data_IF_992030106610
#
_entry.id   IF_992030106610
#
_cell.length_a   1.000
_cell.length_b   1.000
_cell.length_c   1.000
_cell.angle_alpha   90.00
_cell.angle_beta   90.00
_cell.angle_gamma   90.00
#
_symmetry.space_group_name_H-M   'P 1'
#
loop_
_entity.id
_entity.type
_entity.pdbx_description
1 polymer ?
#
# COMPACT_ATOMS: atom_id res chain seq x y z
N UNK A 1 4.60 -37.75 10.61
CA UNK A 1 5.87 -37.92 10.10
C UNK A 1 5.90 -38.20 8.89
N UNK A 2 6.72 -36.85 7.70
CA UNK A 2 6.24 -37.72 6.61
C UNK A 2 7.89 -36.54 6.24
N UNK A 3 8.59 -37.93 4.63
CA UNK A 3 9.64 -37.24 4.12
C UNK A 3 9.35 -36.72 2.99
N UNK A 4 9.93 -35.34 3.00
CA UNK A 4 9.82 -34.66 1.79
C UNK A 4 11.58 -34.66 1.01
N UNK A 5 11.47 -34.89 -0.05
CA UNK A 5 12.73 -34.83 -1.34
C UNK A 5 12.70 -33.77 -2.18
N UNK A 6 13.43 -33.08 -1.85
CA UNK A 6 13.21 -31.61 -3.26
C UNK A 6 14.42 -32.51 -4.57
N UNK A 7 13.24 -32.76 -5.67
CA UNK A 7 14.23 -32.93 -6.99
C UNK A 7 14.04 -31.71 -8.04
N UNK A 8 14.84 -31.56 -8.29
CA UNK A 8 15.43 -30.96 -9.21
C UNK A 8 14.71 -31.75 -10.93
N UNK A 9 14.15 -31.09 -11.33
CA UNK A 9 13.69 -31.41 -12.93
C UNK A 9 13.97 -29.92 -13.55
N UNK A 10 15.06 -30.70 -14.73
CA UNK A 10 15.85 -29.85 -15.27
C UNK A 10 14.74 -29.10 -16.88
N UNK A 11 13.63 -29.70 -16.87
CA UNK A 11 12.82 -29.56 -17.98
C UNK A 11 10.85 -29.42 -17.34
N UNK A 12 10.75 -28.08 -16.48
CA UNK A 12 10.01 -27.74 -16.44
C UNK A 12 9.49 -26.17 -17.67
N UNK A 13 9.45 -26.92 -19.18
CA UNK A 13 9.05 -26.16 -19.74
C UNK A 13 7.62 -26.07 -20.39
N UNK A 14 6.36 -26.04 -19.11
CA UNK A 14 5.40 -25.34 -19.27
C UNK A 14 5.10 -23.88 -19.12
N UNK A 15 4.06 -22.78 -19.51
CA UNK A 15 4.27 -21.94 -19.02
C UNK A 15 4.07 -21.38 -17.29
N UNK A 16 4.81 -20.80 -17.33
CA UNK A 16 5.33 -20.45 -15.81
C UNK A 16 4.03 -19.26 -14.93
N UNK A 17 3.41 -20.15 -14.39
CA UNK A 17 2.22 -19.77 -13.98
C UNK A 17 2.46 -18.56 -12.69
N UNK A 18 2.59 -17.18 -12.79
CA UNK A 18 2.66 -16.37 -11.66
C UNK A 18 1.64 -16.51 -10.67
N UNK A 19 2.09 -17.19 -9.83
CA UNK A 19 0.98 -16.94 -8.32
C UNK A 19 0.43 -15.37 -8.18
N UNK A 20 -0.24 -14.79 -7.88
CA UNK A 20 -0.18 -13.11 -7.49
C UNK A 20 -0.87 -13.16 -6.30
N UNK A 21 -0.56 -14.02 -5.53
CA UNK A 21 -0.87 -14.69 -4.28
C UNK A 21 0.09 -14.74 -3.04
N UNK A 22 0.11 -14.05 -2.11
CA UNK A 22 1.22 -13.79 -1.18
C UNK A 22 1.63 -15.09 -0.44
N UNK A 23 3.00 -15.31 -0.15
CA UNK A 23 2.84 -16.76 0.71
C UNK A 23 1.83 -16.69 2.18
N UNK A 24 1.09 -15.85 2.17
CA UNK A 24 0.05 -16.12 3.45
C UNK A 24 -0.80 -16.54 2.54
N UNK A 25 -1.46 -16.35 1.88
CA UNK A 25 -2.40 -16.65 1.03
C UNK A 25 -2.28 -18.39 0.38
N UNK A 26 -1.31 -18.30 -0.29
CA UNK A 26 -0.71 -19.94 -0.25
C UNK A 26 -0.85 -20.84 1.00
N UNK A 27 -0.53 -20.53 2.02
CA UNK A 27 -0.52 -21.04 3.30
C UNK A 27 -2.12 -21.47 3.38
N UNK A 28 -2.73 -20.68 3.58
CA UNK A 28 -4.24 -20.85 3.92
C UNK A 28 -5.11 -21.41 2.75
N UNK A 29 -4.56 -21.46 1.52
CA UNK A 29 -5.29 -22.11 0.47
C UNK A 29 -4.95 -23.82 0.47
N UNK A 30 -3.70 -23.72 0.74
CA UNK A 30 -2.94 -25.30 1.48
C UNK A 30 -3.96 -26.25 1.98
N UNK A 31 -4.29 -25.15 3.59
CA UNK A 31 -4.93 -25.64 4.56
C UNK A 31 -6.15 -26.26 3.93
N UNK A 32 -7.21 -25.04 3.62
CA UNK A 32 -8.06 -24.95 3.43
C UNK A 32 -8.79 -26.35 3.14
N UNK A 33 -7.69 -26.61 1.58
CA UNK A 33 -7.50 -27.98 0.43
C UNK A 33 -7.10 -29.26 0.99
N UNK A 34 -6.19 -28.95 2.05
CA UNK A 34 -5.57 -30.36 2.37
C UNK A 34 -5.70 -30.51 4.05
N UNK A 35 -6.45 -30.02 4.68
CA UNK A 35 -6.51 -30.33 6.50
C UNK A 35 -7.74 -30.73 6.26
N UNK A 36 -8.12 -31.59 7.25
CA UNK A 36 -8.93 -32.64 8.11
C UNK A 36 -8.92 -31.90 9.02
N UNK A 37 -10.59 -31.79 8.79
CA UNK A 37 -11.26 -31.63 10.83
C UNK A 37 -10.57 -32.54 11.66
N UNK A 38 -10.50 -33.76 11.78
CA UNK A 38 -9.64 -34.66 12.67
C UNK A 38 -8.51 -34.23 13.09
N UNK A 39 -7.64 -33.72 12.03
CA UNK A 39 -6.25 -33.19 11.88
C UNK A 39 -5.86 -31.79 12.85
N UNK A 40 -7.05 -30.74 12.44
CA UNK A 40 -7.23 -29.53 13.24
C UNK A 40 -7.57 -29.50 14.48
N UNK A 41 -8.50 -30.66 14.84
CA UNK A 41 -9.10 -30.78 16.35
C UNK A 41 -7.79 -31.53 17.15
N UNK A 42 -7.15 -32.78 16.62
CA UNK A 42 -5.68 -32.73 17.36
C UNK A 42 -4.89 -31.90 17.82
N UNK A 43 -4.76 -30.46 16.80
CA UNK A 43 -4.44 -29.61 17.72
C UNK A 43 -4.76 -28.67 18.27
N UNK A 44 -5.65 -28.12 18.13
CA UNK A 44 -6.36 -26.80 18.14
C UNK A 44 -7.24 -27.08 19.98
N UNK A 45 -7.78 -28.65 19.63
CA UNK A 45 -8.52 -29.16 20.72
C UNK A 45 -7.84 -29.01 22.03
N UNK A 46 -6.44 -29.39 22.06
CA UNK A 46 -6.14 -29.89 23.28
C UNK A 46 -5.95 -27.88 23.81
N UNK A 47 -5.99 -27.18 23.08
CA UNK A 47 -5.78 -25.65 23.65
C UNK A 47 -6.83 -24.71 23.91
N UNK A 48 -7.89 -25.77 23.68
CA UNK A 48 -9.47 -24.92 23.65
C UNK A 48 -9.60 -23.99 24.94
N UNK A 49 -9.32 -23.92 25.96
CA UNK A 49 -8.97 -22.87 26.86
C UNK A 49 -8.63 -21.81 26.84
N UNK A 50 -6.91 -22.02 26.12
CA UNK A 50 -6.48 -21.05 25.92
C UNK A 50 -6.95 -19.95 24.93
N UNK A 51 -6.42 -18.34 25.51
CA UNK A 51 -7.17 -17.51 25.09
C UNK A 51 -6.25 -17.14 23.48
N UNK A 52 -6.68 -16.94 22.95
CA UNK A 52 -6.24 -16.17 21.27
C UNK A 52 -5.90 -14.80 21.28
N UNK A 53 -4.85 -14.49 21.07
CA UNK A 53 -4.29 -13.37 21.34
C UNK A 53 -3.59 -13.04 20.13
N UNK A 54 -3.26 -11.64 19.58
CA UNK A 54 -2.81 -11.11 18.77
C UNK A 54 -1.27 -11.32 18.75
N UNK A 55 -0.46 -12.10 17.71
CA UNK A 55 1.12 -12.56 17.50
C UNK A 55 1.97 -11.35 17.96
N UNK A 56 3.02 -11.79 18.80
CA UNK A 56 3.42 -10.80 19.22
C UNK A 56 4.51 -10.00 18.45
N UNK A 57 4.90 -10.70 17.16
CA UNK A 57 5.97 -10.17 15.82
C UNK A 57 5.22 -9.00 14.74
N UNK A 58 4.97 -7.77 15.00
CA UNK A 58 4.58 -7.17 14.13
C UNK A 58 4.96 -7.32 12.76
N UNK A 59 5.99 -8.05 12.28
CA UNK A 59 6.29 -8.13 11.24
C UNK A 59 5.47 -9.14 10.59
N UNK A 60 4.51 -9.79 11.31
CA UNK A 60 3.79 -10.89 10.86
C UNK A 60 2.27 -10.59 10.58
N UNK A 61 1.94 -9.59 12.26
CA UNK A 61 0.12 -8.82 12.34
C UNK A 61 0.07 -8.45 10.71
N UNK A 62 0.76 -7.67 10.10
CA UNK A 62 1.09 -7.14 8.62
C UNK A 62 0.60 -8.05 7.42
N UNK A 63 0.22 -9.18 7.22
CA UNK A 63 0.39 -10.17 6.65
C UNK A 63 -1.07 -9.71 5.75
N UNK A 64 -0.61 -10.00 4.00
CA UNK A 64 -2.08 -9.19 3.26
C UNK A 64 -2.39 -11.42 3.04
N UNK A 65 -3.52 -11.54 4.16
CA UNK A 65 -4.78 -12.62 3.61
C UNK A 65 -5.76 -12.24 2.76
N UNK A 66 -6.57 -12.76 1.49
CA UNK A 66 -7.18 -12.28 0.87
C UNK A 66 -9.19 -13.15 2.00
N UNK A 67 -9.15 -12.14 3.02
CA UNK A 67 -9.98 -13.06 4.12
C UNK A 67 -11.73 -12.77 3.62
N UNK A 68 -12.14 -14.14 3.10
CA UNK A 68 -13.76 -13.16 2.74
C UNK A 68 -14.40 -12.60 3.79
N UNK A 69 -15.79 -12.24 3.56
CA UNK A 69 -16.45 -11.35 4.47
C UNK A 69 -17.30 -11.94 5.83
N UNK A 70 -16.91 -13.44 5.68
CA UNK A 70 -17.84 -14.53 6.65
C UNK A 70 -15.76 -14.64 7.46
N UNK A 71 -15.29 -14.88 7.54
CA UNK A 71 -13.24 -14.59 7.69
C UNK A 71 -13.17 -13.70 8.00
N UNK A 72 -13.56 -12.59 7.89
CA UNK A 72 -13.35 -11.40 8.46
C UNK A 72 -14.28 -11.31 9.42
N UNK A 73 -15.43 -11.54 9.91
CA UNK A 73 -15.86 -11.78 10.88
C UNK A 73 -15.39 -12.37 12.34
N UNK A 74 -14.98 -13.49 11.74
CA UNK A 74 -13.94 -14.14 13.09
C UNK A 74 -12.86 -13.29 13.26
N UNK A 75 -12.21 -12.59 12.65
CA UNK A 75 -11.22 -12.09 12.76
C UNK A 75 -11.48 -10.78 14.13
N UNK A 76 -13.09 -10.25 14.02
CA UNK A 76 -13.86 -9.65 15.07
C UNK A 76 -13.61 -10.58 16.07
N UNK A 77 -14.56 -11.93 16.38
CA UNK A 77 -13.97 -12.91 17.57
C UNK A 77 -13.09 -12.59 18.10
N UNK A 78 -11.40 -12.75 17.33
CA UNK A 78 -10.17 -12.71 17.90
C UNK A 78 -9.44 -11.15 18.31
N UNK A 79 -10.35 -10.76 19.64
CA UNK A 79 -10.08 -9.76 20.16
C UNK A 79 -9.07 -9.70 21.53
N UNK A 80 -8.37 -10.72 21.75
CA UNK A 80 -7.47 -11.33 23.15
C UNK A 80 -8.15 -11.73 24.22
N UNK A 81 -9.83 -11.18 24.07
CA UNK A 81 -10.23 -12.17 25.52
C UNK A 81 -10.81 -13.20 24.83
N UNK A 82 -11.21 -13.75 24.56
CA UNK A 82 -12.03 -15.03 23.80
C UNK A 82 -11.05 -16.26 24.05
N UNK A 83 -11.41 -17.53 24.34
CA UNK A 83 -10.96 -18.17 24.51
C UNK A 83 -10.65 -19.42 23.01
N UNK A 84 -10.07 -20.55 22.40
CA UNK A 84 -10.46 -21.31 21.18
C UNK A 84 -11.54 -21.51 21.15
N UNK A 85 -11.84 -21.98 22.06
CA UNK A 85 -13.77 -22.95 22.53
C UNK A 85 -14.96 -22.01 21.57
N UNK A 86 -14.34 -20.59 23.04
CA UNK A 86 -15.83 -19.62 22.42
C UNK A 86 -15.57 -19.05 21.05
N UNK A 87 -14.55 -18.74 20.80
CA UNK A 87 -14.32 -18.61 19.20
C UNK A 87 -14.88 -19.39 17.93
N UNK A 88 -14.61 -20.59 18.35
CA UNK A 88 -14.99 -21.64 17.60
C UNK A 88 -17.02 -22.40 17.54
N UNK A 89 -17.39 -21.62 19.23
CA UNK A 89 -18.66 -21.82 19.53
C UNK A 89 -19.46 -20.21 19.06
N UNK A 90 -18.98 -19.38 18.52
CA UNK A 90 -19.52 -17.90 18.29
C UNK A 90 -19.43 -17.61 16.77
N UNK A 91 -18.61 -18.64 16.23
CA UNK A 91 -18.45 -18.85 15.08
C UNK A 91 -20.00 -19.25 13.97
N UNK A 92 -20.36 -17.68 13.05
CA UNK A 92 -21.20 -18.56 12.40
C UNK A 92 -20.91 -19.29 11.36
N UNK A 93 -19.66 -19.39 11.26
CA UNK A 93 -19.20 -20.22 9.99
C UNK A 93 -18.95 -22.30 10.14
N UNK A 94 -18.74 -22.30 9.44
CA UNK A 94 -19.14 -23.85 9.20
C UNK A 94 -17.49 -24.57 9.97
N UNK A 95 -17.83 -25.31 10.68
CA UNK A 95 -16.78 -25.74 12.10
C UNK A 95 -15.28 -25.77 11.63
N UNK A 96 -15.48 -26.59 10.18
CA UNK A 96 -13.96 -26.89 9.99
C UNK A 96 -13.56 -25.66 8.82
N UNK A 97 -14.38 -25.06 8.37
CA UNK A 97 -13.23 -23.28 8.18
C UNK A 97 -12.99 -22.53 9.44
N UNK A 98 -13.75 -22.63 10.59
CA UNK A 98 -13.48 -22.08 11.50
C UNK A 98 -12.23 -22.48 12.01
N UNK A 99 -11.74 -23.90 12.03
CA UNK A 99 -10.56 -24.41 12.50
C UNK A 99 -9.25 -24.14 11.46
N UNK A 100 -9.47 -24.25 10.25
CA UNK A 100 -8.93 -23.82 9.14
C UNK A 100 -8.60 -22.40 9.40
N UNK A 101 -9.09 -21.51 9.43
CA UNK A 101 -9.06 -19.84 9.12
C UNK A 101 -8.14 -20.13 10.95
N UNK A 102 -8.63 -20.56 12.07
CA UNK A 102 -7.62 -20.34 12.92
C UNK A 102 -5.70 -20.56 13.04
N UNK A 103 -6.38 -21.97 13.05
CA UNK A 103 -4.86 -22.69 12.33
C UNK A 103 -4.04 -22.22 11.53
N UNK A 104 -4.41 -21.47 10.51
CA UNK A 104 -4.02 -20.70 9.15
C UNK A 104 -3.61 -19.38 10.12
N UNK A 105 -4.25 -18.76 11.20
CA UNK A 105 -3.54 -17.58 11.44
C UNK A 105 -2.52 -17.92 12.66
N UNK A 106 -2.64 -18.76 12.78
CA UNK A 106 -1.74 -18.78 14.18
C UNK A 106 -0.58 -19.53 13.66
N UNK A 107 -0.04 -20.63 12.24
CA UNK A 107 0.46 -20.80 11.47
C UNK A 107 1.46 -19.53 10.69
N UNK A 108 1.04 -18.50 10.34
CA UNK A 108 1.56 -16.77 10.02
C UNK A 108 1.53 -16.06 11.22
N UNK A 109 1.80 -16.70 12.36
CA UNK A 109 2.02 -15.68 13.66
C UNK A 109 0.96 -14.65 13.61
N UNK A 110 0.25 -14.61 13.18
CA UNK A 110 -0.78 -13.26 13.27
C UNK A 110 -1.73 -13.45 14.73
N UNK A 111 -1.79 -14.75 14.89
CA UNK A 111 -2.10 -14.96 16.71
C UNK A 111 -1.07 -16.27 17.28
N UNK A 112 -1.18 -16.26 18.64
CA UNK A 112 -0.86 -17.28 19.64
C UNK A 112 -1.80 -17.73 20.51
N UNK A 113 -1.45 -18.52 21.14
CA UNK A 113 -2.86 -18.76 22.09
C UNK A 113 -1.87 -18.87 23.17
N UNK A 114 -2.73 -17.76 24.41
CA UNK A 114 -2.15 -17.86 26.33
C UNK A 114 -2.91 -18.40 26.92
N UNK A 115 -2.42 -18.43 28.39
CA UNK A 115 -2.87 -18.68 29.27
C UNK A 115 -3.58 -17.70 29.60
N UNK A 116 -3.32 -16.66 29.42
CA UNK A 116 -4.29 -15.31 30.54
C UNK A 116 -4.71 -14.82 29.26
N UNK A 117 -5.74 -14.08 28.58
CA UNK A 117 -6.09 -12.96 28.56
C UNK A 117 -5.21 -11.86 27.70
N UNK A 118 -5.38 -11.88 26.39
CA UNK A 118 -4.35 -10.42 26.01
C UNK A 118 -4.42 -9.50 26.96
N UNK A 119 -3.39 -9.02 27.66
CA UNK A 119 -3.55 -7.81 28.75
C UNK A 119 -4.06 -6.66 27.11
N UNK A 120 -4.88 -5.76 27.82
CA UNK A 120 -5.23 -4.32 26.81
C UNK A 120 -3.89 -3.46 26.77
N UNK A 121 -3.23 -4.01 25.77
CA UNK A 121 -2.69 -2.84 25.56
C UNK A 121 -4.06 -2.73 23.81
N UNK A 122 -4.73 -2.10 24.27
CA UNK A 122 -5.73 -0.85 23.55
C UNK A 122 -4.97 -0.34 22.18
N UNK A 123 -4.23 -1.40 21.26
CA UNK A 123 -4.69 -1.14 19.93
C UNK A 123 -5.81 -1.10 19.93
N UNK A 124 -6.85 -0.25 20.33
CA UNK A 124 -7.80 0.30 19.46
C UNK A 124 -7.18 0.71 18.26
N UNK A 125 -7.95 0.02 17.21
CA UNK A 125 -8.07 0.40 15.99
C UNK A 125 -8.48 1.86 16.30
N UNK A 126 -7.83 3.09 16.16
CA UNK A 126 -8.22 4.11 16.39
C UNK A 126 -9.40 4.99 15.43
N UNK A 127 -10.76 4.82 16.06
CA UNK A 127 -11.38 5.10 15.02
C UNK A 127 -11.10 6.62 14.31
N UNK A 128 -11.57 7.12 13.36
CA UNK A 128 -10.56 8.33 12.30
C UNK A 128 -11.14 9.58 13.35
N UNK A 129 -12.34 9.10 14.36
CA UNK A 129 -12.72 10.04 15.43
C UNK A 129 -11.15 10.39 16.41
N UNK A 130 -11.03 8.85 17.18
CA UNK A 130 -9.73 9.00 18.02
C UNK A 130 -8.66 9.48 17.28
N UNK A 131 -7.76 8.95 16.01
CA UNK A 131 -6.86 9.13 15.29
C UNK A 131 -6.84 11.04 15.43
N UNK A 132 -8.38 11.34 14.81
CA UNK A 132 -8.25 13.23 14.43
C UNK A 132 -8.09 13.94 16.03
N UNK A 133 -9.29 13.18 17.20
CA UNK A 133 -8.83 14.18 18.01
C UNK A 133 -7.35 13.72 18.86
N UNK A 134 -6.90 12.37 18.79
CA UNK A 134 -5.41 12.31 19.67
C UNK A 134 -4.24 13.34 18.52
N UNK A 135 -4.84 13.35 17.04
CA UNK A 135 -3.80 14.37 16.20
C UNK A 135 -4.38 15.98 16.85
N UNK A 136 -5.22 16.10 17.05
CA UNK A 136 -6.31 17.47 17.79
C UNK A 136 -4.96 17.74 19.01
N UNK A 137 -4.89 17.20 19.95
CA UNK A 137 -3.98 17.59 21.31
C UNK A 137 -2.68 17.39 21.07
N UNK A 138 -1.70 16.87 19.70
CA UNK A 138 -0.60 17.17 19.85
C UNK A 138 -0.32 18.68 19.31
N UNK A 139 0.31 19.77 19.90
CA UNK A 139 0.78 21.19 19.62
C UNK A 139 1.05 21.00 17.81
N UNK A 140 0.11 21.36 17.43
CA UNK A 140 -0.18 21.35 15.52
C UNK A 140 1.26 21.72 14.95
N UNK A 141 2.30 21.14 14.99
CA UNK A 141 3.70 21.80 14.09
C UNK A 141 3.16 22.85 13.10
N UNK A 142 4.05 23.94 13.04
CA UNK A 142 3.88 24.77 11.74
C UNK A 142 3.70 24.21 10.85
N UNK A 143 2.29 24.87 9.82
CA UNK A 143 2.03 24.05 8.42
C UNK A 143 3.11 24.24 7.45
N UNK A 144 4.21 24.72 7.61
CA UNK A 144 5.07 25.03 6.93
C UNK A 144 6.21 23.57 7.07
N UNK A 145 6.34 23.35 8.53
CA UNK A 145 7.30 22.08 9.11
C UNK A 145 6.53 21.25 8.95
N UNK A 146 5.01 20.95 8.59
CA UNK A 146 4.55 19.52 8.06
C UNK A 146 4.75 19.22 6.70
N UNK A 147 4.72 20.49 6.24
CA UNK A 147 5.34 20.64 4.48
C UNK A 147 6.84 19.95 4.19
N UNK A 148 7.58 20.91 4.75
CA UNK A 148 8.47 19.92 4.54
C UNK A 148 8.73 18.59 4.88
N UNK A 149 8.44 18.15 6.20
CA UNK A 149 8.66 16.37 6.07
C UNK A 149 8.06 15.89 5.44
N UNK A 150 6.74 15.81 4.67
CA UNK A 150 6.49 15.51 3.50
C UNK A 150 6.79 15.43 2.29
N UNK A 151 7.78 16.38 2.07
CA UNK A 151 8.82 16.94 0.92
C UNK A 151 9.80 16.15 1.05
N UNK A 152 10.03 15.72 2.39
CA UNK A 152 11.39 15.28 2.40
C UNK A 152 11.05 13.47 2.85
N UNK A 153 9.86 13.07 2.95
CA UNK A 153 9.92 11.91 2.72
C UNK A 153 9.50 11.69 1.43
N UNK A 154 8.99 12.50 0.42
CA UNK A 154 8.59 12.27 -1.03
C UNK A 154 10.00 11.69 -1.81
N UNK A 155 11.47 12.92 -0.91
CA UNK A 155 12.54 12.74 -1.65
C UNK A 155 13.33 11.46 -1.58
N UNK A 156 13.36 10.89 -0.18
CA UNK A 156 13.47 9.85 0.34
C UNK A 156 12.82 8.66 -0.46
N UNK A 157 11.62 8.55 -0.87
CA UNK A 157 10.68 7.50 -1.52
C UNK A 157 11.37 7.39 -3.56
N UNK A 158 11.82 8.82 -3.46
CA UNK A 158 12.62 8.78 -5.23
C UNK A 158 14.29 8.31 -5.11
N UNK A 159 14.68 8.83 -4.22
CA UNK A 159 16.04 8.26 -4.00
C UNK A 159 15.80 6.70 -3.79
N UNK A 160 15.40 5.95 -2.99
CA UNK A 160 14.90 4.87 -2.75
C UNK A 160 14.59 3.70 -3.96
N UNK A 161 13.47 4.39 -5.15
CA UNK A 161 13.21 3.90 -6.24
C UNK A 161 14.07 4.10 -6.97
N UNK A 162 15.03 5.37 -7.11
CA UNK A 162 16.28 5.07 -7.99
C UNK A 162 17.76 4.40 -7.95
N UNK A 163 17.82 3.90 -6.63
CA UNK A 163 18.42 2.87 -6.59
C UNK A 163 18.11 1.93 -6.43
N UNK A 164 16.98 1.38 -5.86
CA UNK A 164 16.63 0.12 -6.57
C UNK A 164 16.31 -0.17 -7.98
N UNK A 165 16.26 0.96 -9.21
CA UNK A 165 16.29 0.76 -10.67
C UNK A 165 17.72 0.81 -11.15
N UNK A 166 18.70 1.30 -10.74
CA UNK A 166 20.15 1.22 -10.41
C UNK A 166 20.62 -0.27 -10.62
N UNK A 167 20.68 -0.75 -9.04
CA UNK A 167 20.93 -1.54 -8.73
C UNK A 167 20.40 -3.00 -9.82
N UNK A 168 18.91 -2.67 -10.15
CA UNK A 168 18.20 -3.68 -10.79
C UNK A 168 19.61 -4.24 -12.56
N UNK A 169 19.32 -2.55 -12.93
CA UNK A 169 20.52 -2.24 -14.02
C UNK A 169 22.12 -3.00 -13.74
N UNK A 170 22.52 -3.04 -12.32
CA UNK A 170 23.83 -3.29 -12.27
C UNK A 170 23.78 -4.75 -12.14
N UNK A 171 23.27 -5.57 -11.70
CA UNK A 171 22.71 -6.58 -11.35
C UNK A 171 22.69 -7.64 -12.93
N UNK A 172 21.76 -7.26 -13.57
CA UNK A 172 21.22 -7.61 -14.85
C UNK A 172 22.69 -7.87 -16.02
N UNK A 173 23.91 -7.14 -15.84
CA UNK A 173 24.96 -7.50 -16.68
C UNK A 173 25.63 -8.30 -15.96
N UNK A 174 25.85 -8.47 -14.82
CA UNK A 174 26.49 -9.59 -13.51
C UNK A 174 25.95 -11.02 -13.83
N UNK A 175 27.23 -11.78 -13.68
CA UNK A 175 26.91 -13.30 -13.39
C UNK A 175 26.61 -13.38 -11.82
N UNK A 176 26.93 -14.88 -11.17
CA UNK A 176 25.96 -15.22 -10.61
C UNK A 176 27.45 -15.22 -9.08
N UNK A 177 28.53 -14.89 -9.41
CA UNK A 177 29.39 -14.52 -8.52
C UNK A 177 29.31 -13.33 -8.22
N UNK A 178 29.57 -12.44 -8.97
CA UNK A 178 29.03 -10.79 -9.03
C UNK A 178 27.86 -10.43 -8.57
N UNK A 179 26.83 -10.86 -8.82
CA UNK A 179 25.45 -10.65 -8.51
C UNK A 179 25.48 -10.70 -6.23
N UNK A 180 26.43 -12.27 -6.19
CA UNK A 180 26.75 -12.03 -4.54
C UNK A 180 27.71 -11.06 -4.42
N UNK A 181 28.84 -10.44 -4.85
CA UNK A 181 29.54 -9.91 -5.23
C UNK A 181 30.94 -10.82 -4.35
N UNK A 182 31.13 -11.74 -4.93
CA UNK A 182 32.19 -12.75 -4.81
C UNK A 182 32.81 -12.78 -6.07
N UNK A 183 34.08 -13.96 -5.81
CA UNK A 183 35.17 -13.99 -7.07
C UNK A 183 34.96 -15.48 -7.09
N UNK A 184 35.43 -16.16 -8.28
CA UNK A 184 34.90 -17.61 -8.94
C UNK A 184 35.80 -18.13 -7.95
N UNK A 185 36.64 -17.65 -6.84
CA UNK A 185 37.07 -18.82 -5.83
C UNK A 185 36.19 -19.19 -4.53
N UNK A 186 35.80 -18.15 -4.26
CA UNK A 186 34.36 -18.05 -3.48
C UNK A 186 34.14 -19.54 -2.42
N UNK A 187 34.34 -20.12 -1.60
CA UNK A 187 33.97 -20.94 -0.11
C UNK A 187 32.11 -20.89 -0.64
N UNK A 188 32.17 -22.09 -0.39
CA UNK A 188 30.76 -22.04 0.21
C UNK A 188 30.01 -21.41 1.38
N UNK A 189 30.65 -21.44 2.33
CA UNK A 189 30.59 -20.36 3.26
C UNK A 189 30.56 -18.99 2.78
N UNK A 190 31.25 -18.77 2.03
CA UNK A 190 31.37 -16.87 1.61
C UNK A 190 29.66 -17.20 0.63
N UNK A 191 29.46 -17.99 -0.39
CA UNK A 191 28.45 -17.96 -0.82
C UNK A 191 27.58 -17.50 0.12
N UNK A 192 27.21 -18.48 0.97
CA UNK A 192 26.44 -18.73 2.09
C UNK A 192 26.38 -17.53 2.83
N UNK A 193 27.20 -16.87 3.25
CA UNK A 193 27.00 -15.49 3.95
C UNK A 193 26.87 -14.51 3.14
N UNK A 194 27.23 -13.89 1.95
CA UNK A 194 26.91 -13.58 0.98
C UNK A 194 25.19 -13.72 0.52
N UNK A 195 24.75 -14.52 0.20
CA UNK A 195 23.30 -14.97 0.15
C UNK A 195 22.28 -13.94 1.34
N UNK A 196 22.66 -14.45 2.13
CA UNK A 196 21.97 -13.68 3.99
C UNK A 196 22.12 -12.66 3.60
N UNK A 197 23.16 -12.08 3.57
CA UNK A 197 23.41 -10.29 3.57
C UNK A 197 22.11 -9.63 2.81
N UNK A 198 22.39 -10.50 1.34
CA UNK A 198 21.57 -9.36 0.44
C UNK A 198 20.17 -9.74 0.22
N UNK A 199 19.48 -11.25 0.64
CA UNK A 199 18.46 -11.24 1.42
C UNK A 199 17.96 -10.98 2.03
N UNK A 200 18.38 -10.50 3.26
CA UNK A 200 18.18 -9.80 4.21
C UNK A 200 17.90 -7.97 3.61
N UNK A 201 18.89 -7.62 2.67
CA UNK A 201 19.06 -6.18 1.92
C UNK A 201 17.38 -6.04 1.10
N UNK A 202 17.69 -7.06 0.32
CA UNK A 202 16.41 -7.26 -1.21
C UNK A 202 14.93 -7.87 -0.64
N UNK A 203 14.85 -8.06 0.28
CA UNK A 203 13.93 -9.26 0.64
C UNK A 203 12.84 -7.70 -0.16
N UNK A 204 11.50 -8.43 -0.46
CA UNK A 204 10.16 -7.44 -1.21
C UNK A 204 9.45 -7.18 -0.11
N UNK A 205 9.85 -7.76 1.29
CA UNK A 205 9.24 -7.45 2.37
C UNK A 205 9.40 -5.87 3.04
N UNK A 206 10.49 -5.87 2.75
CA UNK A 206 11.23 -4.51 2.95
C UNK A 206 10.73 -3.17 2.54
N UNK A 207 10.39 -3.10 1.02
CA UNK A 207 9.71 -2.21 0.51
C UNK A 207 8.12 -2.26 0.12
N UNK A 208 7.60 -3.32 1.45
CA UNK A 208 6.26 -3.51 1.03
C UNK A 208 5.30 -2.23 2.27
N UNK A 209 4.71 -1.23 1.01
CA UNK A 209 4.09 -0.33 1.16
C UNK A 209 4.73 1.34 1.06
N UNK A 210 6.48 1.16 0.62
CA UNK A 210 7.17 2.18 0.00
C UNK A 210 7.29 1.79 -1.89
N UNK A 211 7.13 1.13 -2.16
CA UNK A 211 7.22 1.04 -3.83
C UNK A 211 5.56 0.53 -4.23
N UNK A 212 5.70 0.41 -5.04
CA UNK A 212 4.86 0.16 -6.35
C UNK A 212 4.60 -0.40 -7.77
N UNK A 213 3.92 -0.90 -8.51
CA UNK A 213 3.75 -1.32 -9.81
C UNK A 213 5.41 -1.70 -10.21
N UNK A 214 5.58 -1.05 -11.36
CA UNK A 214 7.01 -1.38 -11.66
C UNK A 214 8.20 -1.52 -10.63
N UNK A 215 8.28 -0.68 -10.10
CA UNK A 215 9.40 -0.60 -8.79
C UNK A 215 9.60 -1.68 -8.02
N UNK A 216 8.34 -2.25 -7.40
CA UNK A 216 7.66 -3.27 -6.55
C UNK A 216 8.39 -4.49 -7.97
N UNK A 217 7.65 -4.62 -8.96
CA UNK A 217 8.62 -5.16 -10.02
C UNK A 217 9.79 -5.57 -9.96
N UNK A 218 10.07 -4.34 -10.02
CA UNK A 218 12.36 -4.91 -10.14
C UNK A 218 12.73 -5.04 -8.90
N UNK A 219 12.13 -4.85 -7.50
CA UNK A 219 12.28 -5.74 -6.11
C UNK A 219 12.60 -6.92 -6.17
N UNK A 220 11.48 -7.58 -7.02
CA UNK A 220 10.82 -9.27 -7.14
C UNK A 220 11.97 -10.20 -7.97
N UNK A 221 12.30 -9.03 -9.26
CA UNK A 221 13.94 -9.71 -10.19
C UNK A 221 14.64 -9.56 -9.17
N UNK A 222 15.03 -8.27 -8.73
CA UNK A 222 16.20 -8.48 -7.93
C UNK A 222 16.37 -9.77 -6.84
N UNK A 223 15.53 -9.44 -6.13
CA UNK A 223 15.51 -10.75 -5.03
C UNK A 223 15.87 -12.16 -5.76
N UNK A 224 14.80 -12.68 -6.87
CA UNK A 224 14.97 -13.64 -7.93
C UNK A 224 16.28 -14.17 -8.13
N UNK A 225 17.05 -13.14 -8.99
CA UNK A 225 18.37 -13.13 -9.16
C UNK A 225 19.74 -13.55 -8.65
N UNK A 226 19.15 -13.18 -7.16
CA UNK A 226 20.11 -13.00 -5.84
C UNK A 226 19.84 -14.68 -5.56
N UNK A 227 18.52 -14.89 -5.32
CA UNK A 227 18.25 -16.55 -5.20
C UNK A 227 18.56 -17.38 -6.13
N UNK A 228 18.56 -17.28 -7.26
CA UNK A 228 19.01 -18.07 -8.85
C UNK A 228 20.84 -18.23 -8.64
N UNK A 229 21.06 -17.08 -8.47
CA UNK A 229 22.88 -17.24 -8.06
C UNK A 229 23.15 -18.31 -7.14
N UNK A 230 22.66 -18.23 -5.61
CA UNK A 230 22.97 -19.22 -4.42
C UNK A 230 22.56 -20.37 -4.63
N UNK A 231 21.04 -20.54 -5.58
CA UNK A 231 21.29 -21.72 -5.78
C UNK A 231 22.04 -22.67 -6.48
N UNK A 232 22.12 -21.61 -8.20
CA UNK A 232 23.57 -22.72 -8.66
C UNK A 232 24.97 -22.75 -7.94
N UNK A 233 25.22 -21.62 -7.20
CA UNK A 233 26.22 -21.98 -6.70
C UNK A 233 26.30 -22.39 -5.52
N UNK A 234 25.92 -22.83 -4.68
CA UNK A 234 25.70 -23.21 -3.02
C UNK A 234 25.53 -24.96 -3.67
N UNK A 235 25.33 -25.27 -5.40
CA UNK A 235 25.06 -26.93 -5.54
C UNK A 235 26.65 -27.13 -6.13
N UNK A 236 27.23 -28.41 -5.53
CA UNK A 236 28.31 -28.27 -6.10
C UNK A 236 28.79 -28.50 -7.79
N UNK A 237 27.63 -29.57 -8.27
CA UNK A 237 27.37 -29.74 -9.00
C UNK A 237 26.71 -28.48 -10.72
N UNK A 238 26.06 -27.52 -9.84
CA UNK A 238 25.00 -26.66 -10.17
C UNK A 238 26.43 -25.15 -10.69
N UNK A 239 27.22 -25.32 -9.63
CA UNK A 239 28.46 -24.33 -10.07
C UNK A 239 29.28 -25.24 -11.13
N UNK A 240 29.41 -26.18 -11.31
CA UNK A 240 30.64 -26.60 -12.03
C UNK A 240 29.78 -26.65 -13.23
N UNK A 241 28.50 -26.98 -13.89
CA UNK A 241 27.94 -26.76 -14.84
C UNK A 241 27.92 -24.81 -15.01
N UNK A 242 27.69 -24.44 -14.41
CA UNK A 242 27.67 -22.76 -14.55
C UNK A 242 28.88 -22.30 -14.71
N UNK A 243 29.78 -22.84 -14.26
CA UNK A 243 31.30 -22.60 -14.67
C UNK A 243 31.48 -22.97 -15.96
N UNK A 244 31.55 -23.93 -16.72
CA UNK A 244 31.67 -24.48 -18.24
C UNK A 244 30.69 -23.66 -18.73
N UNK A 245 29.15 -23.29 -17.95
CA UNK A 245 28.69 -21.97 -19.16
C UNK A 245 29.30 -21.04 -19.68
N UNK A 246 30.19 -20.59 -19.11
CA UNK A 246 30.38 -19.24 -19.15
C UNK A 246 31.73 -19.22 -20.20
N UNK A 247 30.26 -19.21 -21.43
CA UNK A 247 31.12 -18.57 -22.81
C UNK A 247 29.83 -18.07 -23.76
N UNK A 248 29.98 -16.84 -23.90
CA UNK A 248 29.08 -15.74 -24.11
C UNK A 248 28.57 -16.14 -25.92
N UNK A 249 27.16 -15.90 -25.63
CA UNK A 249 26.65 -15.12 -27.10
C UNK A 249 25.33 -14.82 -26.72
N UNK A 250 24.33 -15.05 -25.57
CA UNK A 250 23.37 -14.83 -25.26
C UNK A 250 23.52 -13.56 -24.40
N UNK A 251 23.96 -13.18 -23.74
CA UNK A 251 24.46 -11.65 -23.13
C UNK A 251 23.56 -10.08 -23.68
N UNK A 252 24.64 -10.14 -24.65
CA UNK A 252 24.31 -8.31 -25.26
C UNK A 252 23.28 -8.11 -25.21
N UNK A 253 22.26 -9.09 -25.97
CA UNK A 253 20.98 -8.49 -26.34
C UNK A 253 19.91 -8.21 -25.17
N UNK A 254 20.20 -8.76 -24.00
CA UNK A 254 19.32 -8.90 -23.01
C UNK A 254 19.81 -7.56 -22.09
N UNK A 255 21.15 -7.74 -22.15
CA UNK A 255 21.66 -6.69 -21.51
C UNK A 255 20.80 -5.48 -22.29
N UNK A 256 21.68 -5.16 -23.93
CA UNK A 256 20.55 -3.93 -24.05
C UNK A 256 19.16 -3.21 -24.19
N UNK A 257 18.50 -4.28 -24.18
CA UNK A 257 16.40 -4.67 -23.64
C UNK A 257 16.48 -4.39 -21.85
N UNK A 258 17.49 -4.59 -21.21
CA UNK A 258 17.17 -3.59 -20.03
C UNK A 258 18.05 -2.31 -19.31
N UNK A 259 18.58 -2.16 -20.37
CA UNK A 259 19.26 -0.75 -20.17
C UNK A 259 18.19 0.29 -20.90
N UNK A 260 17.86 -0.09 -21.90
CA UNK A 260 16.77 0.90 -22.80
C UNK A 260 15.38 0.97 -21.97
N UNK A 261 15.06 -0.49 -21.04
CA UNK A 261 13.99 -0.46 -19.94
C UNK A 261 14.27 0.67 -19.09
N UNK A 262 15.10 0.47 -18.22
CA UNK A 262 15.63 1.67 -17.23
C UNK A 262 16.04 2.77 -17.56
N UNK A 263 16.26 3.24 -18.73
CA UNK A 263 16.47 4.66 -19.60
C UNK A 263 15.40 4.74 -19.29
N UNK A 264 13.91 4.48 -19.77
CA UNK A 264 12.48 4.85 -20.19
C UNK A 264 12.65 4.88 -18.47
N UNK A 265 12.46 4.48 -17.28
CA UNK A 265 11.77 4.52 -16.00
C UNK A 265 12.82 5.17 -15.22
N UNK A 266 13.93 5.85 -15.81
CA UNK A 266 14.80 6.89 -15.04
C UNK A 266 14.30 8.18 -15.51
N UNK A 267 14.01 8.17 -17.12
CA UNK A 267 13.05 9.39 -17.76
C UNK A 267 11.56 9.48 -17.13
N UNK A 268 10.78 8.76 -16.59
CA UNK A 268 9.57 8.67 -16.27
C UNK A 268 10.12 9.48 -15.01
N UNK A 269 10.44 8.79 -13.91
CA UNK A 269 10.85 9.23 -12.64
C UNK A 269 11.67 10.69 -12.18
N UNK A 270 12.25 11.13 -13.32
CA UNK A 270 12.78 12.42 -13.67
C UNK A 270 11.90 13.41 -13.93
N UNK A 271 10.87 12.88 -14.73
CA UNK A 271 9.71 14.14 -15.49
C UNK A 271 8.55 14.15 -14.47
N UNK A 272 8.38 13.40 -13.92
CA UNK A 272 7.64 13.06 -12.42
C UNK A 272 7.92 14.22 -11.75
N UNK A 273 9.59 14.04 -11.16
CA UNK A 273 10.06 14.87 -10.14
C UNK A 273 9.64 16.49 -10.46
N UNK A 274 10.02 16.32 -11.52
CA UNK A 274 9.91 18.16 -12.13
C UNK A 274 8.49 18.37 -12.44
N UNK A 275 7.55 17.51 -12.66
CA UNK A 275 6.29 17.70 -12.31
C UNK A 275 6.19 17.92 -10.45
N UNK A 276 6.47 17.51 -10.26
CA UNK A 276 6.38 17.76 -8.53
C UNK A 276 6.41 19.30 -8.04
N UNK A 277 7.98 19.59 -8.43
CA UNK A 277 8.35 20.66 -8.16
C UNK A 277 7.22 22.02 -9.13
N UNK A 278 6.96 21.94 -10.35
CA UNK A 278 6.05 22.64 -10.97
C UNK A 278 4.61 22.37 -10.43
N UNK A 279 4.23 21.43 -9.40
CA UNK A 279 3.00 21.12 -8.75
C UNK A 279 3.40 22.25 -7.22
N UNK A 280 3.85 22.21 -7.06
CA UNK A 280 4.66 22.90 -5.46
C UNK A 280 4.67 24.39 -6.11
N UNK A 281 5.11 24.93 -7.22
CA UNK A 281 4.88 26.40 -7.65
C UNK A 281 3.91 26.65 -8.49
N UNK A 282 2.54 25.94 -7.79
CA UNK A 282 1.00 25.98 -8.65
C UNK A 282 1.36 26.37 -10.09
N UNK A 283 2.17 25.77 -11.06
CA UNK A 283 2.58 25.39 -12.06
C UNK A 283 1.59 24.72 -12.64
N UNK A 284 -0.01 24.71 -12.73
CA UNK A 284 -0.61 23.35 -13.62
C UNK A 284 -0.13 23.10 -14.84
N UNK A 285 0.18 24.02 -16.37
CA UNK A 285 0.15 23.27 -16.88
C UNK A 285 1.55 23.06 -17.25
N UNK A 286 2.73 23.41 -16.96
CA UNK A 286 3.57 22.91 -17.00
C UNK A 286 4.20 21.25 -16.30
N UNK A 287 3.18 21.27 -14.85
CA UNK A 287 3.37 20.31 -13.82
C UNK A 287 2.35 19.36 -15.10
N UNK A 288 1.62 19.34 -15.21
CA UNK A 288 0.76 18.33 -16.93
C UNK A 288 1.43 18.20 -17.79
N UNK A 289 2.18 18.75 -18.52
CA UNK A 289 3.30 18.24 -19.30
C UNK A 289 4.60 17.24 -18.80
N UNK A 290 4.99 17.84 -17.49
CA UNK A 290 5.43 16.97 -17.30
C UNK A 290 5.41 15.27 -16.75
N UNK A 291 4.36 15.51 -15.77
CA UNK A 291 3.23 14.18 -15.95
C UNK A 291 2.47 13.49 -17.24
N UNK A 292 2.56 14.12 -17.77
CA UNK A 292 2.05 13.28 -19.17
C UNK A 292 3.13 12.62 -19.71
N UNK A 293 4.63 13.00 -19.83
CA UNK A 293 5.36 12.43 -20.39
C UNK A 293 5.71 11.19 -19.17
N UNK A 294 5.98 11.27 -17.79
CA UNK A 294 6.05 10.47 -16.93
C UNK A 294 4.98 9.14 -17.22
N UNK A 295 3.69 9.80 -17.41
CA UNK A 295 2.84 8.86 -17.42
C UNK A 295 2.89 7.76 -19.12
N UNK A 296 3.05 8.62 -19.76
CA UNK A 296 3.72 7.98 -21.06
C UNK A 296 4.87 7.11 -21.19
N UNK A 297 5.46 7.09 -20.36
CA UNK A 297 6.87 6.34 -20.08
C UNK A 297 5.99 5.38 -19.58
N UNK A 298 5.18 5.14 -18.35
CA UNK A 298 4.82 4.03 -17.68
C UNK A 298 3.94 4.31 -17.43
N UNK A 299 2.50 3.95 -18.06
CA UNK A 299 1.30 3.70 -17.56
C UNK A 299 0.51 2.81 -16.80
N UNK A 300 1.26 2.18 -16.26
CA UNK A 300 1.21 1.15 -15.03
C UNK A 300 1.08 1.98 -13.70
N UNK A 301 1.53 2.92 -13.34
CA UNK A 301 1.72 3.58 -12.48
C UNK A 301 1.00 4.55 -11.69
N UNK A 302 0.37 4.46 -10.69
CA UNK A 302 -1.05 4.84 -10.52
C UNK A 302 -0.95 5.74 -10.05
N UNK A 303 0.21 6.41 -8.93
CA UNK A 303 0.81 7.33 -9.04
C UNK A 303 0.73 8.34 -9.71
N UNK A 304 1.22 8.49 -10.55
CA UNK A 304 1.59 9.73 -12.25
C UNK A 304 0.24 9.66 -12.71
N UNK A 305 -0.77 8.81 -12.71
CA UNK A 305 -1.69 9.55 -13.37
C UNK A 305 -3.15 10.07 -12.11
N UNK A 306 -2.71 9.34 -11.19
CA UNK A 306 -3.26 10.81 -9.91
C UNK A 306 -2.69 11.91 -9.92
N UNK A 307 -1.30 12.46 -9.72
CA UNK A 307 -0.82 13.31 -9.95
C UNK A 307 -1.23 14.31 -11.37
N UNK A 308 -1.51 13.47 -12.42
CA UNK A 308 -1.93 14.33 -13.69
C UNK A 308 -3.15 14.59 -13.58
N UNK A 309 -3.94 13.67 -13.22
CA UNK A 309 -5.47 13.79 -12.97
C UNK A 309 -6.07 15.09 -11.64
N UNK A 310 -4.86 15.15 -11.00
CA UNK A 310 -5.10 16.53 -10.08
C UNK A 310 -4.43 17.90 -10.70
N UNK A 311 -3.30 17.82 -11.65
CA UNK A 311 -2.88 18.61 -12.14
C UNK A 311 -3.97 19.27 -13.40
N UNK A 312 -4.30 18.39 -13.67
CA UNK A 312 -5.24 18.72 -15.19
C UNK A 312 -6.31 19.50 -14.57
N UNK A 313 -7.22 18.57 -13.20
CA UNK A 313 -8.34 19.26 -12.81
C UNK A 313 -8.11 20.48 -12.11
N UNK A 314 -6.44 20.89 -11.84
CA UNK A 314 -6.43 22.11 -11.50
C UNK A 314 -5.89 22.68 -12.49
N UNK A 315 -6.30 23.07 -13.82
CA UNK A 315 -5.89 23.96 -15.09
C UNK A 315 -6.80 25.31 -14.78
N UNK A 316 -6.21 26.42 -14.73
CA UNK A 316 -6.94 27.51 -15.41
C UNK A 316 -7.09 27.47 -16.57
N UNK A 317 -8.22 27.81 -16.40
CA UNK A 317 -9.10 28.02 -17.79
C UNK A 317 -8.17 29.30 -18.44
N UNK A 318 -8.24 28.66 -19.85
CA UNK A 318 -7.37 29.13 -21.10
C UNK A 318 -8.26 31.02 -20.50
N UNK A 319 -6.86 31.53 -21.62
CA UNK A 319 -7.11 32.97 -21.83
C UNK A 319 -8.08 33.06 -23.71
N UNK A 320 -8.58 34.18 -22.95
CA UNK A 320 -10.03 34.29 -24.00
C UNK A 320 -10.29 35.67 -24.57
N UNK A 321 -10.32 35.72 -25.83
CA UNK A 321 -10.68 37.04 -26.42
C UNK A 321 -11.59 38.16 -25.59
N UNK A 322 -12.56 37.21 -24.83
CA UNK A 322 -13.81 38.06 -23.85
C UNK A 322 -14.84 38.09 -24.95
N UNK A 323 -15.10 37.36 -25.79
CA UNK A 323 -15.94 37.38 -27.28
C UNK A 323 -17.00 36.10 -26.19
N UNK A 324 -18.37 36.47 -26.31
CA UNK A 324 -18.89 35.43 -25.69
C UNK A 324 -19.05 34.14 -26.49
N UNK A 325 -18.67 33.77 -27.43
CA UNK A 325 -18.60 32.47 -27.58
C UNK A 325 -17.01 31.66 -27.33
N UNK A 326 -16.24 32.71 -27.76
CA UNK A 326 -14.52 32.03 -27.10
C UNK A 326 -14.70 31.55 -25.33
N UNK A 327 -15.54 32.69 -24.93
CA UNK A 327 -15.44 32.56 -23.07
C UNK A 327 -16.12 31.13 -22.91
N UNK A 328 -17.59 30.66 -23.85
CA UNK A 328 -18.05 29.81 -23.85
C UNK A 328 -17.67 28.29 -24.07
N UNK A 329 -16.21 28.13 -25.15
CA UNK A 329 -15.30 27.99 -25.38
C UNK A 329 -14.65 27.14 -24.36
N UNK A 330 -13.78 28.61 -23.60
CA UNK A 330 -13.18 27.85 -22.30
C UNK A 330 -13.58 27.90 -21.54
N UNK A 331 -14.99 28.29 -21.12
CA UNK A 331 -15.77 27.34 -20.01
C UNK A 331 -16.06 26.09 -20.03
N UNK A 332 -16.43 25.60 -21.55
CA UNK A 332 -16.35 24.52 -21.70
C UNK A 332 -15.18 23.43 -21.37
N UNK A 333 -14.03 23.69 -22.38
CA UNK A 333 -12.87 23.15 -21.68
C UNK A 333 -12.08 23.08 -20.39
N UNK A 334 -12.47 24.15 -19.84
CA UNK A 334 -12.17 23.92 -18.18
C UNK A 334 -12.73 23.34 -17.21
N UNK A 335 -14.10 23.05 -17.87
CA UNK A 335 -14.96 21.97 -17.48
C UNK A 335 -14.90 20.53 -17.82
N UNK A 336 -14.16 20.41 -19.09
CA UNK A 336 -13.90 18.74 -19.21
C UNK A 336 -12.33 18.65 -18.93
N UNK A 337 -11.57 19.70 -18.76
CA UNK A 337 -10.43 19.22 -18.24
C UNK A 337 -10.48 18.76 -16.43
N UNK A 338 -11.50 19.07 -15.73
CA UNK A 338 -11.97 18.87 -14.37
C UNK A 338 -12.56 17.39 -14.45
N UNK A 339 -13.43 17.48 -15.31
CA UNK A 339 -14.53 16.37 -15.53
C UNK A 339 -12.99 14.61 -15.89
N UNK A 340 -11.95 15.36 -16.57
CA UNK A 340 -11.02 14.68 -16.93
C UNK A 340 -9.86 14.05 -16.11
N UNK A 341 -9.56 15.00 -15.27
CA UNK A 341 -9.22 14.95 -13.67
C UNK A 341 -9.41 14.18 -12.94
N UNK A 342 -10.91 14.36 -12.73
CA UNK A 342 -11.40 13.35 -11.56
C UNK A 342 -11.36 12.02 -11.94
N UNK A 343 -11.47 11.98 -13.35
CA UNK A 343 -11.80 10.42 -13.32
C UNK A 343 -10.29 9.66 -13.79
N UNK A 344 -9.38 10.34 -13.85
CA UNK A 344 -7.93 9.89 -14.02
C UNK A 344 -7.59 9.71 -12.66
N UNK A 345 -7.78 10.60 -11.45
CA UNK A 345 -7.42 10.33 -10.15
C UNK A 345 -8.58 8.75 -9.78
N UNK A 346 -9.30 8.91 -9.83
CA UNK A 346 -10.60 7.58 -9.63
C UNK A 346 -10.28 6.36 -10.68
N UNK A 347 -9.66 6.38 -11.47
CA UNK A 347 -8.91 5.48 -12.02
C UNK A 347 -7.51 4.60 -11.19
N UNK A 348 -6.67 5.67 -10.98
CA UNK A 348 -5.36 5.59 -10.13
C UNK A 348 -5.93 5.18 -8.92
N UNK A 349 -6.58 5.07 -8.36
CA UNK A 349 -7.98 4.74 -7.14
C UNK A 349 -7.39 3.35 -7.03
N UNK A 350 -8.18 3.05 -8.39
CA UNK A 350 -8.69 1.29 -9.21
C UNK A 350 -7.62 0.75 -9.49
N UNK A 351 -6.44 1.30 -9.86
CA UNK A 351 -5.17 0.48 -10.45
C UNK A 351 -4.39 0.71 -8.85
N UNK A 352 -4.11 1.29 -7.80
CA UNK A 352 -3.64 1.27 -6.65
C UNK A 352 -4.60 1.47 -5.53
N UNK A 353 -4.95 -0.04 -4.68
CA UNK A 353 -6.26 1.10 -3.78
C UNK A 353 -5.76 1.32 -2.19
N UNK A 354 -4.10 1.38 -2.15
CA UNK A 354 -3.33 1.69 -1.11
C UNK A 354 -2.60 2.84 -1.40
N UNK A 355 -3.19 3.80 -2.32
CA UNK A 355 -2.66 5.30 -2.79
C UNK A 355 -3.28 6.07 -2.30
N UNK A 356 -2.58 6.48 -0.97
CA UNK A 356 -3.29 7.45 -0.15
C UNK A 356 -3.38 8.48 -0.43
N UNK A 357 -2.40 9.50 -1.20
CA UNK A 357 -2.29 10.31 -1.89
C UNK A 357 -3.65 10.70 -2.82
N UNK A 358 -3.68 9.63 -3.82
CA UNK A 358 -4.58 9.58 -4.67
C UNK A 358 -6.50 9.79 -3.95
N UNK A 359 -6.46 9.06 -2.69
CA UNK A 359 -7.73 9.43 -2.27
C UNK A 359 -7.26 10.75 -1.57
N UNK A 360 -6.68 11.22 -1.31
CA UNK A 360 -6.55 12.98 -0.80
C UNK A 360 -7.04 13.59 -1.53
N UNK A 361 -6.16 13.85 -3.23
CA UNK A 361 -6.83 14.04 -4.25
C UNK A 361 -8.27 14.08 -4.42
N UNK A 362 -9.07 13.08 -4.74
CA UNK A 362 -10.16 12.73 -4.98
C UNK A 362 -10.67 13.96 -3.61
N UNK A 363 -10.67 13.74 -2.48
CA UNK A 363 -10.89 14.57 -1.22
C UNK A 363 -11.34 16.18 -1.26
N UNK A 364 -9.72 16.44 -2.14
CA UNK A 364 -9.83 17.69 -2.66
C UNK A 364 -10.64 18.54 -3.66
N UNK A 365 -10.58 17.53 -4.82
CA UNK A 365 -11.60 17.56 -5.93
C UNK A 365 -12.88 17.75 -5.42
N UNK A 366 -13.55 16.53 -4.36
CA UNK A 366 -15.25 16.58 -4.52
C UNK A 366 -15.20 17.83 -3.27
N UNK A 367 -14.23 18.24 -2.10
CA UNK A 367 -14.36 19.42 -2.00
C UNK A 367 -14.39 20.93 -2.51
N UNK A 368 -14.14 20.83 -4.19
CA UNK A 368 -14.19 21.28 -4.63
C UNK A 368 -15.26 21.71 -5.43
N UNK A 369 -15.84 21.27 -5.71
CA UNK A 369 -16.96 21.05 -6.37
C UNK A 369 -18.30 21.03 -5.76
N UNK A 370 -17.96 20.95 -3.87
CA UNK A 370 -19.14 21.54 -3.43
C UNK A 370 -20.01 20.14 -2.37
N UNK A 371 -19.20 18.69 -2.91
CA UNK A 371 -19.88 17.63 -2.71
C UNK A 371 -19.29 17.48 -1.32
N UNK A 372 -18.78 17.54 -0.09
CA UNK A 372 -17.95 17.54 1.24
C UNK A 372 -18.44 16.44 1.99
N UNK A 373 -19.79 15.48 1.80
CA UNK A 373 -19.60 14.29 2.31
C UNK A 373 -18.86 13.44 1.25
N UNK A 374 -18.96 13.35 0.14
CA UNK A 374 -17.97 12.95 -0.50
C UNK A 374 -16.90 12.96 -0.19
N UNK A 375 -16.09 14.10 0.00
CA UNK A 375 -14.64 14.37 0.07
C UNK A 375 -14.11 14.31 1.22
N UNK A 376 -15.23 14.30 2.60
CA UNK A 376 -15.04 13.81 4.11
C UNK A 376 -14.70 12.21 3.93
N UNK A 377 -15.26 11.29 3.32
CA UNK A 377 -15.53 9.82 3.19
C UNK A 377 -13.88 9.40 2.58
N UNK A 378 -13.91 10.71 1.62
CA UNK A 378 -12.31 10.24 0.85
C UNK A 378 -11.17 10.44 1.56
N UNK A 379 -11.00 11.32 2.40
CA UNK A 379 -9.97 11.66 3.48
C UNK A 379 -9.92 10.68 4.48
N UNK A 380 -11.19 9.79 4.80
CA UNK A 380 -11.12 8.55 5.71
C UNK A 380 -10.16 7.29 4.76
N UNK A 381 -10.93 7.41 4.18
CA UNK A 381 -10.05 6.60 3.32
C UNK A 381 -8.43 6.59 3.14
N UNK A 382 -8.28 7.80 3.13
CA UNK A 382 -6.83 8.46 3.11
C UNK A 382 -5.90 7.71 4.35
N UNK A 383 -6.85 7.78 5.60
CA UNK A 383 -6.49 7.49 6.65
C UNK A 383 -6.14 5.61 7.11
N UNK A 384 -7.55 5.31 6.44
CA UNK A 384 -6.99 3.73 7.00
C UNK A 384 -6.22 3.01 5.77
N UNK A 385 -5.87 4.40 4.98
CA UNK A 385 -4.85 3.19 4.25
C UNK A 385 -3.76 4.03 4.99
N UNK A 386 -3.36 4.92 5.04
CA UNK A 386 -2.07 5.54 5.98
C UNK A 386 -2.72 6.14 6.67
N UNK A 387 -2.71 5.80 8.21
CA UNK A 387 -2.86 6.48 9.72
C UNK A 387 -2.10 8.16 9.50
N UNK A 388 -1.36 8.26 9.02
CA UNK A 388 -0.21 8.95 9.59
C UNK A 388 -0.73 10.31 7.95
N UNK A 389 -1.40 9.93 7.38
CA UNK A 389 -1.63 11.21 6.24
C UNK A 389 -1.82 12.51 6.66
N UNK A 390 -0.28 13.26 6.81
CA UNK A 390 -1.02 14.41 7.36
C UNK A 390 -2.11 15.37 6.98
N UNK A 391 -1.72 15.20 5.55
CA UNK A 391 -3.25 16.31 4.75
C UNK A 391 -4.66 15.82 4.91
N UNK A 392 -4.86 14.90 5.17
CA UNK A 392 -6.12 13.95 5.57
C UNK A 392 -6.55 14.30 6.51
N UNK A 393 -5.25 14.28 7.56
CA UNK A 393 -5.69 14.50 9.14
C UNK A 393 -6.46 16.22 9.01
N UNK A 394 -5.60 16.86 8.89
CA UNK A 394 -5.75 18.54 8.38
C UNK A 394 -7.18 18.92 7.85
N UNK A 395 -7.46 18.27 7.02
CA UNK A 395 -8.67 18.33 6.40
C UNK A 395 -9.62 18.03 7.20
N UNK A 396 -10.14 16.85 7.73
CA UNK A 396 -10.94 16.29 8.30
C UNK A 396 -11.23 17.12 9.64
N UNK A 397 -9.72 17.78 9.90
CA UNK A 397 -9.90 18.62 11.55
C UNK A 397 -10.86 19.76 11.18
N UNK A 398 -10.44 20.05 9.92
CA UNK A 398 -11.25 21.54 9.91
C UNK A 398 -12.41 21.37 9.71
N UNK A 399 -12.58 20.25 8.38
CA UNK A 399 -14.62 19.78 8.40
C UNK A 399 -15.28 19.56 9.55
N UNK A 400 -14.57 18.46 10.82
CA UNK A 400 -14.88 18.72 11.70
C UNK A 400 -15.29 20.03 12.95
N UNK A 401 -14.53 20.56 12.94
CA UNK A 401 -14.00 21.95 13.45
C UNK A 401 -15.55 23.08 12.48
N UNK A 402 -15.47 22.87 11.27
CA UNK A 402 -16.55 23.69 10.46
C UNK A 402 -18.02 23.34 10.70
N UNK A 403 -18.16 21.88 10.67
CA UNK A 403 -19.59 21.22 10.96
C UNK A 403 -20.00 21.55 12.86
N UNK A 404 -18.99 21.56 14.02
CA UNK A 404 -19.60 21.80 15.17
C UNK A 404 -19.89 23.36 15.34
N UNK A 405 -18.98 24.10 14.70
CA UNK A 405 -19.50 25.51 14.46
C UNK A 405 -20.61 25.89 13.76
N UNK A 406 -21.12 25.59 12.82
CA UNK A 406 -22.63 25.23 12.01
C UNK A 406 -23.48 25.05 12.84
N UNK A 407 -23.61 23.28 13.67
CA UNK A 407 -24.17 23.37 14.71
C UNK A 407 -24.38 24.54 15.72
N UNK A 408 -23.53 24.64 16.19
CA UNK A 408 -23.86 26.15 17.29
C UNK A 408 -24.15 26.96 17.10
N UNK A 409 -23.86 27.66 15.68
CA UNK A 409 -25.09 28.89 15.07
C UNK A 409 -26.41 28.46 15.22
N UNK A 410 -26.60 26.95 14.93
CA UNK A 410 -27.86 26.83 14.44
C UNK A 410 -28.63 26.61 15.77
N UNK A 411 -28.30 26.14 16.72
CA UNK A 411 -28.65 25.89 18.11
C UNK A 411 -28.93 27.30 18.69
N UNK A 412 -28.10 28.23 18.51
CA UNK A 412 -27.99 29.78 18.97
C UNK A 412 -29.24 30.59 18.49
N UNK A 413 -29.32 30.28 16.74
CA UNK A 413 -30.88 30.67 16.29
C UNK A 413 -31.95 30.09 16.29
N UNK A 414 -32.27 28.91 16.65
CA UNK A 414 -33.06 28.42 17.34
C UNK A 414 -33.80 28.75 18.75
N UNK A 415 -32.85 28.92 19.87
CA UNK A 415 -33.30 29.63 21.05
C UNK A 415 -33.28 31.13 20.70
N UNK A 416 -33.29 31.88 19.79
CA UNK A 416 -33.28 32.82 19.63
C UNK A 416 -34.69 32.86 18.75
N UNK A 417 -34.86 32.10 17.83
CA UNK A 417 -36.58 31.91 17.82
C UNK A 417 -37.42 31.64 18.57
N UNK A 418 -37.51 30.67 19.49
CA UNK A 418 -37.97 29.90 20.49
C UNK A 418 -38.34 30.74 21.31
N UNK A 419 -37.42 32.24 21.64
CA UNK A 419 -37.66 32.80 22.59
C UNK A 419 -38.95 34.09 21.64
N UNK A 420 -38.70 34.34 20.62
CA UNK A 420 -39.62 35.59 19.96
C UNK A 420 -41.07 34.48 20.11
N UNK A 421 -40.98 33.64 19.72
CA UNK A 421 -42.06 32.70 19.42
C UNK A 421 -43.28 32.54 21.25
N UNK A 422 -42.20 32.81 22.11
CA UNK A 422 -42.99 32.81 23.34
C UNK A 422 -43.87 33.93 23.30
N UNK A 423 -45.96 33.75 23.54
CA UNK A 423 -46.49 34.49 23.65
C UNK A 423 -46.53 35.07 24.62
N UNK A 424 -46.39 36.88 24.51
CA UNK A 424 -46.45 37.82 25.40
C UNK A 424 -47.31 37.91 26.18
N UNK A 425 -47.00 37.12 28.04
CA UNK A 425 -47.81 37.18 28.73
C UNK A 425 -48.45 38.28 29.15
N UNK A 426 -49.53 38.52 28.88
CA UNK A 426 -50.53 39.78 28.69
C UNK A 426 -50.52 39.99 30.23
N UNK A 427 -50.17 41.36 30.82
CA UNK A 427 -50.34 41.75 31.88
C UNK A 427 -52.16 41.73 31.94
N UNK A 428 -52.43 41.25 32.92
CA UNK A 428 -53.75 41.41 33.96
C UNK A 428 -53.69 40.48 35.40
N UNK A 429 -53.08 41.35 35.89
CA UNK A 429 -53.80 42.20 37.22
C UNK A 429 -53.08 42.36 38.26
#
# INVERSE_FOLDING_TARGET
EGTYRFTIDPEVTGDITSFELSPATLIFEGIKKRFSLERLRRELDSQHMKFVVKGKNLYYRFQDIELSPEEQKIKELIEGHRTVGEVLALSEMDLIKTYQLLYTLMTIEMIELSDTPGGEEEEEEATVEQIVEEAAGRKAAPAAAAHAAQEAASQEDAELRRMIVEKYRDLESKNYFEVLGLTQEATEAEIKSAYHRLAKEFHPDRFFGKVSGDIKAKVEEIFRKISDAYNVLSDPNGREDYLASLGEKAKKKRVDKVAEEVKTILKAEQSFQRGLEFLSMRNFPKAVEQFKIAYKCRPQEADYLAHLGWATFNLPMREHDGTKRDKELAEEEWEDNRFRGREMVDRAVKMNPRNDKAYVFLGHIYKQIGQREYAFRQYEKALIVNPNCVDALRELRLMKMKARARQQKKGFFQKIMDKLNQPIGGSNK
#
